data_IF_244278354353
#
_entry.id   IF_244278354353
#
_cell.length_a   1.000
_cell.length_b   1.000
_cell.length_c   1.000
_cell.angle_alpha   90.00
_cell.angle_beta   90.00
_cell.angle_gamma   90.00
#
_symmetry.space_group_name_H-M   'P 1'
#
loop_
_entity.id
_entity.type
_entity.pdbx_description
1 polymer ?
#
# COMPACT_ATOMS: atom_id res chain seq x y z
N UNK A 1 14.01 80.47 -12.50
CA UNK A 1 15.04 80.51 -12.22
C UNK A 1 15.02 79.07 -11.25
N UNK A 2 14.58 77.97 -11.58
CA UNK A 2 15.66 76.67 -11.87
C UNK A 2 16.60 76.56 -10.47
N UNK A 3 15.80 75.29 -9.52
CA UNK A 3 16.55 74.11 -9.62
C UNK A 3 15.73 73.15 -8.52
N UNK A 4 14.61 71.53 -8.61
CA UNK A 4 14.77 70.54 -9.09
C UNK A 4 14.74 69.97 -7.82
N UNK A 5 14.06 68.84 -8.12
CA UNK A 5 13.27 67.71 -7.65
C UNK A 5 14.83 66.82 -7.48
N UNK A 6 14.22 66.23 -5.85
CA UNK A 6 14.90 65.02 -5.25
C UNK A 6 14.56 64.63 -4.26
N UNK A 7 14.64 63.79 -3.17
CA UNK A 7 13.76 62.18 -3.85
C UNK A 7 13.69 61.98 -2.88
N UNK A 8 12.30 61.15 -2.60
CA UNK A 8 11.51 60.06 -1.77
C UNK A 8 12.72 58.79 -0.79
N UNK A 9 12.52 58.92 0.45
CA UNK A 9 13.05 57.48 1.29
C UNK A 9 13.08 57.48 2.88
N UNK A 10 12.25 57.89 3.40
CA UNK A 10 12.15 57.12 5.02
C UNK A 10 10.75 56.77 5.28
N UNK A 11 10.72 55.20 4.87
CA UNK A 11 9.57 54.32 5.03
C UNK A 11 10.50 53.10 5.23
N UNK A 12 10.66 52.89 6.44
CA UNK A 12 10.41 51.27 6.95
C UNK A 12 11.02 50.27 6.03
N UNK A 13 12.70 49.96 6.60
CA UNK A 13 12.64 48.62 6.53
C UNK A 13 12.68 48.13 8.23
N UNK A 14 11.46 47.60 8.74
CA UNK A 14 10.89 46.48 9.53
C UNK A 14 11.41 45.37 8.99
N UNK A 15 12.49 44.68 9.19
CA UNK A 15 12.60 43.49 9.11
C UNK A 15 11.58 42.94 9.99
N UNK A 16 11.24 41.79 7.96
CA UNK A 16 10.73 40.63 9.01
C UNK A 16 10.87 39.58 10.02
N UNK A 17 11.08 40.13 11.32
CA UNK A 17 11.41 39.16 12.42
C UNK A 17 10.35 38.83 12.97
N UNK A 18 9.78 37.52 11.63
CA UNK A 18 8.52 36.60 13.06
C UNK A 18 8.55 35.51 12.09
N UNK A 19 9.79 34.95 12.11
CA UNK A 19 10.11 33.38 12.15
C UNK A 19 11.07 32.52 12.96
N UNK A 20 10.40 32.91 14.07
CA UNK A 20 10.87 31.82 15.51
C UNK A 20 9.27 31.32 16.06
N UNK A 21 9.02 30.37 15.53
CA UNK A 21 8.01 29.68 15.95
C UNK A 21 6.67 28.99 15.66
N UNK A 22 6.78 28.85 14.18
CA UNK A 22 6.22 28.38 13.59
C UNK A 22 6.38 26.28 13.51
N UNK A 23 5.05 25.47 14.05
CA UNK A 23 5.61 24.22 13.63
C UNK A 23 5.88 23.71 12.54
N UNK A 24 6.72 23.35 11.97
CA UNK A 24 7.39 22.27 11.08
C UNK A 24 5.84 21.40 10.54
N UNK A 25 5.24 20.81 11.85
CA UNK A 25 4.47 20.03 11.24
C UNK A 25 2.84 21.14 10.46
N UNK A 26 3.16 22.35 10.55
CA UNK A 26 1.99 22.79 10.08
C UNK A 26 2.21 23.79 8.66
N UNK A 27 3.56 23.36 7.73
CA UNK A 27 3.88 24.22 7.23
C UNK A 27 3.35 23.44 5.43
N UNK A 28 3.17 24.35 4.61
CA UNK A 28 2.55 23.39 3.23
C UNK A 28 2.87 22.36 2.87
N UNK A 29 4.52 21.96 3.01
CA UNK A 29 5.58 20.96 2.62
C UNK A 29 4.80 20.13 3.30
N UNK A 30 4.94 19.87 4.68
CA UNK A 30 4.14 18.79 5.11
C UNK A 30 2.29 18.36 5.15
N UNK A 31 2.09 19.39 5.38
CA UNK A 31 0.48 19.34 4.42
C UNK A 31 0.20 18.51 2.74
N UNK A 32 1.18 19.01 2.21
CA UNK A 32 1.17 17.90 1.16
C UNK A 32 1.47 16.77 1.30
N UNK A 33 2.48 16.46 1.82
CA UNK A 33 2.85 15.20 2.31
C UNK A 33 2.24 14.40 3.10
N UNK A 34 0.88 14.70 3.68
CA UNK A 34 0.37 14.11 4.73
C UNK A 34 -1.26 13.78 3.98
N UNK A 35 -1.13 14.85 2.45
CA UNK A 35 -2.07 14.48 1.55
C UNK A 35 -1.79 13.15 0.96
N UNK A 36 -0.12 13.28 0.69
CA UNK A 36 0.11 11.89 -0.34
C UNK A 36 -0.25 10.57 1.03
N UNK A 37 0.14 10.52 2.37
CA UNK A 37 0.09 10.00 2.64
C UNK A 37 -0.92 9.17 2.90
N UNK A 38 -2.43 9.92 3.26
CA UNK A 38 -4.13 9.57 3.06
C UNK A 38 -3.97 8.87 1.58
N UNK A 39 -3.48 9.33 0.71
CA UNK A 39 -3.56 8.43 -0.35
C UNK A 39 -2.98 7.03 -0.41
N UNK A 40 -2.16 7.19 0.10
CA UNK A 40 -1.08 5.72 0.10
C UNK A 40 -2.51 4.56 0.65
N UNK A 41 -2.76 5.48 1.96
CA UNK A 41 -3.25 4.38 3.17
C UNK A 41 -5.01 4.28 2.64
N UNK A 42 -5.62 5.09 1.53
CA UNK A 42 -6.37 4.35 0.68
C UNK A 42 -5.80 3.51 -0.33
N UNK A 43 -4.72 3.55 -0.88
CA UNK A 43 -4.87 2.13 -1.73
C UNK A 43 -4.55 1.28 -0.94
N UNK A 44 -3.75 1.20 -0.02
CA UNK A 44 -3.74 -0.10 1.01
C UNK A 44 -4.76 -0.75 1.88
N UNK A 45 -6.37 0.13 1.51
CA UNK A 45 -7.31 -0.12 1.95
C UNK A 45 -7.69 -1.05 0.97
N UNK A 46 -7.47 -0.89 -0.22
CA UNK A 46 -8.10 -1.44 -1.77
C UNK A 46 -7.13 -2.58 -1.79
N UNK A 47 -6.00 -2.76 -1.31
CA UNK A 47 -5.29 -3.86 -1.58
C UNK A 47 -5.97 -4.80 -0.48
N UNK A 48 -5.95 -4.32 0.29
CA UNK A 48 -6.52 -5.10 1.82
C UNK A 48 -8.22 -6.15 1.30
N UNK A 49 -8.97 -5.39 0.66
CA UNK A 49 -9.76 -5.78 -0.09
C UNK A 49 -9.65 -6.65 -1.10
N UNK A 50 -9.17 -6.52 -2.13
CA UNK A 50 -8.47 -7.30 -3.23
C UNK A 50 -7.95 -8.48 -2.86
N UNK A 51 -7.33 -8.42 -1.32
CA UNK A 51 -6.72 -9.84 -1.04
C UNK A 51 -7.99 -10.72 -0.08
N UNK A 52 -8.94 -10.04 0.34
CA UNK A 52 -10.06 -10.57 1.30
C UNK A 52 -10.84 -11.20 -0.05
N UNK A 53 -10.99 -11.00 -1.38
CA UNK A 53 -11.29 -11.64 -2.49
C UNK A 53 -11.02 -12.69 -2.55
N UNK A 54 -9.81 -12.46 -2.98
CA UNK A 54 -8.54 -13.56 -3.41
C UNK A 54 -8.55 -15.05 -2.51
N UNK A 55 -8.70 -14.69 -1.07
CA UNK A 55 -8.95 -15.65 -0.08
C UNK A 55 -10.16 -16.05 -0.20
N UNK A 56 -11.46 -15.41 -0.55
CA UNK A 56 -12.91 -15.78 -0.74
C UNK A 56 -12.88 -17.26 -2.17
N UNK A 57 -12.24 -16.84 -2.90
CA UNK A 57 -12.55 -17.12 -4.34
C UNK A 57 -11.15 -18.45 -4.47
N UNK A 58 -10.29 -18.64 -3.55
CA UNK A 58 -9.57 -19.53 -3.14
C UNK A 58 -10.37 -20.81 -2.42
N UNK A 59 -10.95 -20.37 -1.21
CA UNK A 59 -12.01 -21.01 -0.51
C UNK A 59 -12.86 -21.86 -1.39
N UNK A 60 -13.58 -21.15 -2.38
CA UNK A 60 -14.26 -21.65 -2.98
C UNK A 60 -13.86 -22.36 -3.93
N UNK A 61 -12.56 -22.03 -4.76
CA UNK A 61 -12.38 -23.40 -5.45
C UNK A 61 -11.27 -25.02 -4.50
N UNK A 62 -11.60 -24.83 -3.69
CA UNK A 62 -11.41 -26.02 -2.67
C UNK A 62 -12.37 -26.55 -2.24
N UNK A 63 -13.19 -25.87 -2.16
CA UNK A 63 -14.73 -26.53 -2.01
C UNK A 63 -15.05 -27.18 -3.27
N UNK A 64 -15.06 -26.78 -4.47
CA UNK A 64 -15.08 -27.23 -5.81
C UNK A 64 -14.77 -28.18 -6.61
N UNK A 65 -13.50 -28.43 -5.90
CA UNK A 65 -12.57 -29.38 -5.83
C UNK A 65 -12.98 -30.55 -5.13
N UNK A 66 -13.13 -30.08 -3.69
CA UNK A 66 -13.85 -31.32 -3.04
C UNK A 66 -15.41 -31.86 -3.07
N UNK A 67 -15.75 -31.33 -3.97
CA UNK A 67 -17.52 -31.73 -4.56
C UNK A 67 -16.63 -32.63 -6.10
N UNK A 68 -15.69 -32.79 -6.28
CA UNK A 68 -15.58 -33.04 -7.67
C UNK A 68 -14.86 -34.40 -7.40
N UNK A 69 -14.08 -34.49 -6.08
CA UNK A 69 -12.88 -35.00 -6.28
C UNK A 69 -13.38 -36.47 -5.31
N UNK A 70 -13.21 -37.85 -6.28
CA UNK A 70 -13.32 -39.09 -6.19
C UNK A 70 -12.10 -39.35 -5.41
N UNK A 71 -12.41 -40.19 -3.95
CA UNK A 71 -11.12 -40.61 -2.75
C UNK A 71 -10.38 -40.91 -3.50
N UNK A 72 -9.93 -41.97 -4.86
CA UNK A 72 -8.99 -42.45 -5.19
C UNK A 72 -8.31 -41.50 -6.57
N UNK A 73 -9.27 -39.90 -6.70
CA UNK A 73 -8.45 -39.05 -7.39
C UNK A 73 -7.22 -38.41 -7.52
N UNK A 74 -6.67 -38.80 -8.12
CA UNK A 74 -5.26 -38.08 -8.72
C UNK A 74 -4.13 -37.52 -7.90
N UNK A 75 -2.86 -37.90 -7.63
CA UNK A 75 -2.29 -37.04 -7.12
C UNK A 75 -1.70 -35.78 -7.81
N UNK A 76 -1.95 -35.79 -8.77
CA UNK A 76 -1.84 -34.34 -8.99
C UNK A 76 -2.75 -33.26 -8.83
N UNK A 77 -4.18 -33.75 -8.71
CA UNK A 77 -4.72 -32.82 -7.20
C UNK A 77 -4.77 -32.36 -6.21
N UNK A 78 -4.33 -33.50 -5.05
CA UNK A 78 -3.44 -33.49 -3.94
C UNK A 78 -2.59 -32.22 -4.17
N UNK A 79 -1.82 -32.24 -5.14
CA UNK A 79 -0.78 -31.48 -5.42
C UNK A 79 -0.78 -30.21 -5.76
N UNK A 80 -2.26 -29.30 -6.58
CA UNK A 80 -2.31 -28.53 -6.66
C UNK A 80 -3.46 -27.44 -5.19
N UNK A 81 -3.64 -28.60 -5.27
CA UNK A 81 -4.49 -28.10 -3.68
C UNK A 81 -3.49 -27.65 -2.40
N UNK A 82 -2.07 -28.74 -2.21
CA UNK A 82 -1.29 -27.97 -1.63
C UNK A 82 -0.07 -26.78 -2.42
N UNK A 83 -0.45 -26.49 -3.15
CA UNK A 83 0.28 -25.20 -3.69
C UNK A 83 -0.73 -23.66 -3.69
N UNK A 84 -2.03 -24.12 -3.41
CA UNK A 84 -2.81 -23.34 -3.55
C UNK A 84 -2.85 -22.80 -2.08
N UNK A 85 -3.10 -24.21 -1.09
CA UNK A 85 -2.83 -23.52 0.40
C UNK A 85 -1.64 -22.87 0.74
N UNK A 86 -0.52 -23.40 0.39
CA UNK A 86 0.93 -22.85 0.43
C UNK A 86 1.01 -21.43 -0.14
N UNK A 87 0.52 -20.91 -1.22
CA UNK A 87 -0.05 -19.16 -1.72
C UNK A 87 -0.74 -18.86 -0.65
N UNK A 88 -1.86 -18.86 -0.55
CA UNK A 88 -2.45 -18.46 0.69
C UNK A 88 -1.98 -18.15 1.79
N UNK A 89 -0.89 -18.73 2.45
CA UNK A 89 -0.07 -18.79 3.50
C UNK A 89 0.58 -17.83 3.04
N UNK A 90 1.15 -17.47 2.02
CA UNK A 90 2.48 -16.69 1.24
C UNK A 90 1.87 -15.62 1.63
N UNK A 91 0.61 -15.42 0.98
CA UNK A 91 -0.40 -14.03 0.59
C UNK A 91 -0.39 -13.35 1.79
N UNK A 92 -0.77 -14.67 2.99
CA UNK A 92 -1.52 -13.72 4.26
C UNK A 92 -0.21 -13.42 4.94
N UNK A 93 0.96 -13.95 4.74
CA UNK A 93 2.09 -13.34 5.55
C UNK A 93 2.38 -12.28 5.07
N UNK A 94 2.48 -11.91 3.68
CA UNK A 94 2.56 -10.54 3.13
C UNK A 94 1.52 -9.38 3.95
N UNK A 95 0.61 -9.94 3.45
CA UNK A 95 -0.74 -9.25 4.24
C UNK A 95 -0.19 -8.52 5.88
N UNK A 96 0.08 -9.75 6.35
CA UNK A 96 0.41 -9.05 8.25
C UNK A 96 1.75 -8.33 8.17
N UNK A 97 2.99 -8.26 7.36
CA UNK A 97 3.66 -7.21 6.97
C UNK A 97 3.60 -5.71 6.48
N UNK A 98 2.74 -5.85 5.78
CA UNK A 98 2.10 -4.96 5.11
C UNK A 98 1.32 -3.64 6.24
N UNK A 99 0.25 -4.67 7.13
CA UNK A 99 -0.37 -4.27 8.12
C UNK A 99 0.56 -3.72 9.13
N UNK A 100 1.74 -4.04 9.08
CA UNK A 100 2.91 -3.63 10.00
C UNK A 100 3.31 -2.52 9.84
N UNK A 101 3.59 -2.40 8.78
CA UNK A 101 4.39 -1.27 7.89
C UNK A 101 3.40 0.14 7.95
N UNK A 102 1.83 -0.32 8.11
CA UNK A 102 1.18 0.57 8.11
C UNK A 102 1.17 1.23 9.45
N UNK A 103 0.81 0.57 10.67
CA UNK A 103 1.15 0.70 11.58
C UNK A 103 1.99 1.51 12.18
N UNK A 104 3.29 1.93 11.48
CA UNK A 104 4.39 2.01 11.76
C UNK A 104 4.48 3.48 11.20
N UNK A 105 4.18 3.38 9.72
CA UNK A 105 3.36 5.18 9.53
C UNK A 105 3.12 5.96 9.82
N UNK A 106 1.34 5.06 10.52
CA UNK A 106 0.59 5.63 11.54
C UNK A 106 1.37 6.27 12.81
N UNK A 107 2.34 5.46 13.73
CA UNK A 107 3.43 6.19 15.03
C UNK A 107 3.98 6.97 14.23
N UNK A 108 4.81 7.05 13.18
CA UNK A 108 5.56 8.26 12.56
C UNK A 108 4.80 9.41 12.23
N UNK A 109 3.86 9.50 11.59
CA UNK A 109 2.83 10.74 11.76
C UNK A 109 2.34 11.62 12.72
N UNK A 110 1.94 10.12 13.83
CA UNK A 110 1.70 10.71 15.24
C UNK A 110 2.50 11.58 15.97
N UNK A 111 3.86 11.04 15.75
CA UNK A 111 5.06 11.65 16.04
C UNK A 111 5.48 13.07 15.32
N UNK A 112 5.33 13.26 13.93
CA UNK A 112 5.38 14.66 13.57
C UNK A 112 4.37 15.37 13.70
N UNK A 113 2.96 14.91 14.37
CA UNK A 113 2.18 16.00 14.61
C UNK A 113 2.27 16.32 15.94
N UNK A 114 3.08 16.33 16.75
CA UNK A 114 3.31 16.82 18.31
C UNK A 114 4.17 17.63 17.78
N UNK A 115 5.01 17.78 16.73
CA UNK A 115 5.48 19.41 16.34
C UNK A 115 7.12 18.98 16.81
N UNK A 116 7.82 18.30 17.69
CA UNK A 116 9.07 18.29 17.87
C UNK A 116 10.11 17.34 16.93
N UNK A 117 9.21 17.08 15.98
CA UNK A 117 10.02 16.64 14.74
C UNK A 117 10.96 17.67 13.72
N UNK A 118 12.24 17.75 13.47
CA UNK A 118 12.06 18.86 11.95
C UNK A 118 11.97 18.37 10.95
N UNK A 119 11.86 19.23 9.90
CA UNK A 119 11.50 19.10 8.55
C UNK A 119 12.13 18.25 7.80
N UNK A 120 13.35 18.42 7.96
CA UNK A 120 14.47 17.80 7.73
C UNK A 120 14.44 15.75 7.43
N UNK A 121 14.10 15.49 9.26
CA UNK A 121 13.71 14.14 9.80
C UNK A 121 12.33 13.96 8.93
N UNK A 122 11.31 14.70 8.98
CA UNK A 122 9.92 14.66 7.93
C UNK A 122 10.10 14.34 6.83
N UNK A 123 10.72 14.90 5.76
CA UNK A 123 11.03 14.37 4.31
C UNK A 123 11.67 13.12 4.06
N UNK A 124 12.93 12.83 5.14
CA UNK A 124 13.41 11.57 5.00
C UNK A 124 12.65 10.47 5.77
N UNK A 125 12.08 10.79 6.36
CA UNK A 125 10.78 10.05 6.73
C UNK A 125 9.61 9.26 6.06
N UNK A 126 9.06 10.48 5.06
CA UNK A 126 8.70 10.44 4.07
C UNK A 126 8.75 9.66 2.50
N UNK A 127 10.10 9.95 2.40
CA UNK A 127 10.92 9.22 1.71
C UNK A 127 11.41 7.93 1.65
N UNK A 128 11.34 7.60 2.79
CA UNK A 128 10.82 5.95 3.03
C UNK A 128 9.93 5.25 3.15
N UNK A 129 9.00 5.87 3.64
CA UNK A 129 7.62 5.41 3.49
C UNK A 129 6.97 5.23 1.65
N UNK A 130 7.15 6.17 1.44
CA UNK A 130 7.24 6.15 -0.86
C UNK A 130 8.00 5.17 -1.37
N UNK A 131 9.35 4.38 -0.86
CA UNK A 131 10.10 3.73 -0.96
C UNK A 131 9.05 2.27 -0.37
N UNK A 132 8.94 2.17 0.99
CA UNK A 132 8.04 0.55 1.36
C UNK A 132 6.80 0.95 0.53
N UNK A 133 5.91 1.99 0.30
CA UNK A 133 4.77 1.71 -0.40
C UNK A 133 4.80 1.11 -1.86
N UNK A 134 5.97 1.65 -2.62
CA UNK A 134 6.63 1.11 -3.58
C UNK A 134 6.27 -0.32 -3.33
N UNK A 135 7.51 -0.65 -3.02
CA UNK A 135 7.73 -2.10 -2.40
C UNK A 135 6.52 -3.02 -2.57
N UNK A 136 5.32 -2.27 -1.51
CA UNK A 136 3.96 -3.14 -1.48
C UNK A 136 3.17 -3.40 -2.26
N UNK A 137 3.22 -2.12 -3.68
CA UNK A 137 2.84 -1.93 -4.95
C UNK A 137 3.01 -3.37 -5.79
N UNK A 138 4.42 -3.81 -6.00
CA UNK A 138 4.78 -4.72 -6.34
C UNK A 138 4.81 -5.79 -5.66
N UNK A 139 4.81 -6.18 -4.94
CA UNK A 139 4.55 -7.59 -3.90
C UNK A 139 2.94 -8.05 -4.27
N UNK A 140 2.33 -6.65 -4.10
CA UNK A 140 0.87 -6.91 -4.41
C UNK A 140 0.48 -7.00 -5.71
N UNK A 141 1.13 -6.55 -7.05
CA UNK A 141 1.23 -6.79 -8.61
C UNK A 141 1.67 -8.54 -8.46
N UNK A 142 2.38 -8.79 -8.31
CA UNK A 142 2.99 -10.11 -8.10
C UNK A 142 2.10 -11.19 -7.82
N UNK A 143 1.35 -11.17 -6.52
CA UNK A 143 0.03 -11.80 -6.04
C UNK A 143 -1.03 -11.98 -6.83
N UNK A 144 -1.05 -10.90 -7.82
CA UNK A 144 -2.69 -10.65 -8.60
C UNK A 144 -1.90 -11.43 -9.50
N UNK A 145 -1.01 -11.60 -10.22
CA UNK A 145 -0.79 -12.65 -11.05
C UNK A 145 -0.15 -14.31 -11.07
N UNK A 146 0.17 -14.18 -9.41
CA UNK A 146 -0.11 -15.96 -9.26
C UNK A 146 -1.14 -16.50 -8.80
N UNK A 147 -2.36 -15.62 -8.47
CA UNK A 147 -3.34 -15.84 -8.62
C UNK A 147 -4.46 -15.98 -9.70
N UNK A 148 -3.73 -14.85 -10.91
CA UNK A 148 -4.58 -15.14 -11.98
C UNK A 148 -4.08 -16.76 -12.40
N UNK A 149 -2.90 -16.74 -12.46
CA UNK A 149 -2.21 -18.25 -13.07
C UNK A 149 -3.26 -19.56 -12.08
N UNK A 150 -3.23 -19.08 -11.11
CA UNK A 150 -3.71 -20.96 -10.05
C UNK A 150 -5.86 -20.54 -10.49
N UNK A 151 -6.00 -19.32 -11.00
CA UNK A 151 -7.54 -19.42 -11.80
C UNK A 151 -7.41 -20.27 -12.92
N UNK A 152 -6.93 -19.97 -13.85
CA UNK A 152 -6.42 -20.79 -15.04
C UNK A 152 -6.34 -22.09 -14.68
N UNK A 153 -5.31 -22.85 -13.85
CA UNK A 153 -4.83 -23.99 -13.18
C UNK A 153 -6.38 -24.72 -12.65
N UNK A 154 -7.00 -24.30 -11.89
CA UNK A 154 -7.98 -24.51 -11.28
C UNK A 154 -9.30 -24.98 -12.55
N UNK A 155 -10.16 -23.73 -13.33
CA UNK A 155 -10.39 -24.02 -14.70
C UNK A 155 -10.14 -25.55 -15.38
N UNK A 156 -8.77 -25.25 -15.96
CA UNK A 156 -8.49 -26.63 -16.71
C UNK A 156 -8.85 -27.92 -16.03
N UNK A 157 -8.43 -27.72 -14.39
CA UNK A 157 -8.37 -29.60 -13.65
C UNK A 157 -10.24 -29.06 -13.64
N UNK A 158 -11.04 -28.40 -13.80
CA UNK A 158 -12.80 -28.54 -13.19
C UNK A 158 -13.14 -29.01 -15.11
N UNK A 159 -12.30 -28.26 -16.34
CA UNK A 159 -12.82 -28.99 -17.18
C UNK A 159 -12.13 -30.36 -17.57
N UNK A 160 -11.51 -30.95 -16.75
CA UNK A 160 -11.00 -32.32 -17.37
C UNK A 160 -12.09 -33.26 -16.43
N UNK A 161 -12.08 -33.20 -15.60
CA UNK A 161 -13.52 -33.74 -14.73
C UNK A 161 -14.92 -34.10 -15.55
N UNK A 162 -15.22 -32.66 -16.08
CA UNK A 162 -16.53 -32.97 -16.64
C UNK A 162 -16.06 -33.67 -18.48
N UNK A 163 -15.19 -33.68 -18.56
CA UNK A 163 -14.98 -34.45 -19.65
C UNK A 163 -14.96 -36.03 -19.57
N UNK A 164 -14.31 -36.55 -18.49
CA UNK A 164 -14.39 -37.66 -17.73
C UNK A 164 -15.70 -38.14 -17.69
N UNK A 165 -16.20 -37.66 -16.95
CA UNK A 165 -17.66 -37.87 -16.70
C UNK A 165 -18.82 -38.20 -18.00
N UNK A 166 -18.83 -38.74 -19.13
CA UNK A 166 -19.08 -38.65 -20.48
C UNK A 166 -18.64 -39.91 -21.13
#
# INVERSE_FOLDING_TARGET
MKNFTRCAALFTVVAGLTACGANPADSPEHKAMMEEHEAMEAQHDELAADHDAMEKEHAQMFDDHGAISDPEADAEHAALEARHEAALAEHSAMMAKHSATLAEHAKMMAAHSSGTVDMATMKADHDKMKAEHEEIMAEHTAMEKEHAEMKVEHEKMMEEHAGEEM
#
